data_IF_200481516044
#
_entry.id   IF_200481516044
#
_cell.length_a   1.000
_cell.length_b   1.000
_cell.length_c   1.000
_cell.angle_alpha   90.00
_cell.angle_beta   90.00
_cell.angle_gamma   90.00
#
_symmetry.space_group_name_H-M   'P 1'
#
loop_
_entity.id
_entity.type
_entity.pdbx_description
1 polymer ?
#
# COMPACT_ATOMS: atom_id res chain seq x y z
N UNK A 1 -4.21 -7.89 -17.64
CA UNK A 1 -3.21 -8.08 -16.37
C UNK A 1 -1.58 -8.17 -16.14
N UNK A 2 -1.78 -9.51 -17.02
CA UNK A 2 -0.45 -9.88 -17.78
C UNK A 2 0.48 -8.89 -18.59
N UNK A 3 -0.67 -8.77 -19.50
CA UNK A 3 0.38 -8.20 -20.58
C UNK A 3 1.01 -6.38 -20.17
N UNK A 4 0.17 -5.72 -19.11
CA UNK A 4 1.04 -4.31 -18.44
C UNK A 4 1.77 -4.88 -17.49
N UNK A 5 1.63 -5.76 -16.93
CA UNK A 5 3.07 -6.24 -15.92
C UNK A 5 4.12 -6.62 -16.88
N UNK A 6 3.87 -7.01 -17.49
CA UNK A 6 5.11 -7.97 -18.46
C UNK A 6 5.76 -6.52 -19.35
N UNK A 7 4.69 -5.82 -19.86
CA UNK A 7 5.64 -4.58 -20.82
C UNK A 7 6.17 -3.58 -19.93
N UNK A 8 5.25 -3.43 -18.57
CA UNK A 8 6.45 -2.87 -17.59
C UNK A 8 7.68 -3.20 -17.26
N UNK A 9 7.65 -4.53 -17.14
CA UNK A 9 8.82 -4.81 -16.19
C UNK A 9 10.21 -5.03 -17.88
N UNK A 10 9.33 -5.10 -18.78
CA UNK A 10 10.35 -5.12 -20.10
C UNK A 10 11.40 -3.53 -19.88
N UNK A 11 10.19 -2.77 -19.95
CA UNK A 11 10.61 -1.39 -19.97
C UNK A 11 11.29 -0.95 -18.82
N UNK A 12 11.53 -1.25 -18.17
CA UNK A 12 11.97 -1.01 -15.89
C UNK A 12 13.37 -2.11 -15.83
N UNK A 13 14.35 -1.86 -16.52
CA UNK A 13 15.56 -3.29 -16.52
C UNK A 13 15.60 -3.18 -14.89
N UNK A 14 16.02 -2.19 -14.33
CA UNK A 14 16.23 -2.94 -12.38
C UNK A 14 14.97 -2.72 -11.89
N UNK A 15 14.01 -3.68 -12.16
CA UNK A 15 12.59 -4.03 -11.35
C UNK A 15 12.40 -5.02 -12.59
N UNK A 16 12.38 -6.39 -11.91
CA UNK A 16 11.76 -7.79 -12.51
C UNK A 16 10.20 -7.81 -11.88
N UNK A 17 9.07 -8.30 -12.87
CA UNK A 17 7.78 -8.60 -11.75
C UNK A 17 8.26 -9.52 -10.77
N UNK A 18 8.03 -8.86 -10.19
CA UNK A 18 7.50 -9.42 -8.12
C UNK A 18 5.96 -9.33 -8.09
N UNK A 19 6.16 -10.30 -6.84
CA UNK A 19 4.88 -10.89 -5.89
C UNK A 19 4.52 -9.23 -5.34
N UNK A 20 3.14 -8.91 -5.41
CA UNK A 20 2.58 -7.55 -5.21
C UNK A 20 2.77 -6.41 -6.18
N UNK A 21 3.40 -6.74 -7.16
CA UNK A 21 3.15 -5.62 -8.02
C UNK A 21 1.46 -5.90 -8.77
N UNK A 22 1.30 -6.76 -8.69
CA UNK A 22 -0.18 -7.02 -9.65
C UNK A 22 -1.31 -6.72 -8.30
N UNK A 23 -1.16 -6.88 -7.32
CA UNK A 23 -2.02 -6.23 -6.10
C UNK A 23 -1.91 -4.14 -6.43
N UNK A 24 -0.73 -3.81 -6.58
CA UNK A 24 -1.02 -2.72 -6.99
C UNK A 24 -1.79 -2.13 -8.07
N UNK A 25 -1.84 -3.15 -9.22
CA UNK A 25 -2.68 -3.18 -10.96
C UNK A 25 -4.07 -3.24 -10.68
N UNK A 26 -4.06 -4.29 -9.86
CA UNK A 26 -5.53 -4.42 -9.84
C UNK A 26 -6.37 -3.62 -9.57
N UNK A 27 -6.49 -2.39 -8.14
CA UNK A 27 -7.35 -1.78 -8.22
C UNK A 27 -7.52 -0.28 -9.08
N UNK A 28 -6.63 -0.53 -10.43
CA UNK A 28 -6.37 0.72 -11.94
C UNK A 28 -7.01 0.11 -12.63
N UNK A 29 -7.02 -1.27 -12.84
CA UNK A 29 -7.82 -2.24 -13.83
C UNK A 29 -9.21 -2.13 -13.34
N UNK A 30 -9.75 -2.07 -12.10
CA UNK A 30 -10.91 -2.35 -11.82
C UNK A 30 -11.48 -0.54 -11.79
N UNK A 31 -10.67 0.42 -11.38
CA UNK A 31 -11.37 1.80 -11.48
C UNK A 31 -11.83 2.17 -12.79
N UNK A 32 -10.39 2.14 -13.40
CA UNK A 32 -10.33 2.27 -15.07
C UNK A 32 -11.47 1.58 -16.16
N UNK A 33 -11.23 0.19 -16.34
CA UNK A 33 -11.89 -0.44 -17.14
C UNK A 33 -13.64 0.45 -16.97
N UNK A 34 -14.12 -0.04 -18.20
CA UNK A 34 -15.46 0.64 -18.66
C UNK A 34 -16.33 -0.28 -17.56
N UNK A 35 -17.13 -0.37 -16.36
CA UNK A 35 -17.74 -0.95 -15.86
C UNK A 35 -18.55 -1.91 -16.96
N UNK A 36 -18.48 -3.19 -16.87
CA UNK A 36 -18.88 -3.85 -17.90
C UNK A 36 -20.82 -4.02 -18.03
N UNK A 37 -21.37 -3.45 -19.19
CA UNK A 37 -22.53 -2.93 -18.68
C UNK A 37 -23.20 -4.22 -18.44
N UNK A 38 -24.19 -4.36 -17.97
CA UNK A 38 -25.40 -5.58 -17.85
C UNK A 38 -25.18 -6.27 -18.95
N UNK A 39 -24.77 -7.83 -19.32
CA UNK A 39 -24.75 -8.51 -20.04
C UNK A 39 -26.21 -7.99 -21.50
N UNK A 40 -25.85 -7.48 -22.34
CA UNK A 40 -27.35 -7.29 -22.92
C UNK A 40 -28.62 -8.74 -22.98
N UNK A 41 -29.49 -8.58 -22.57
CA UNK A 41 -30.22 -9.58 -22.17
C UNK A 41 -29.94 -10.57 -23.51
N UNK A 42 -29.88 -11.85 -23.38
CA UNK A 42 -29.53 -12.72 -24.52
C UNK A 42 -30.78 -12.77 -24.85
N UNK A 43 -31.21 -13.14 -26.16
CA UNK A 43 -32.28 -13.02 -27.20
C UNK A 43 -32.80 -14.37 -26.52
N UNK A 44 -33.48 -15.35 -26.06
CA UNK A 44 -34.17 -16.15 -25.54
C UNK A 44 -34.34 -17.34 -27.42
N UNK A 45 -33.38 -18.38 -27.29
CA UNK A 45 -33.36 -19.38 -28.27
C UNK A 45 -32.21 -20.16 -28.53
N UNK A 46 -31.87 -21.35 -28.08
CA UNK A 46 -31.79 -22.42 -29.01
C UNK A 46 -30.16 -23.05 -28.72
N UNK A 47 -29.70 -23.93 -27.96
CA UNK A 47 -28.03 -24.69 -27.96
C UNK A 47 -27.75 -24.33 -29.28
N UNK A 48 -26.28 -24.52 -29.06
CA UNK A 48 -24.96 -24.71 -29.59
C UNK A 48 -24.03 -24.10 -29.19
N UNK A 49 -22.22 -25.23 -29.10
CA UNK A 49 -21.45 -24.70 -28.25
C UNK A 49 -20.84 -23.06 -29.11
N UNK A 50 -20.88 -22.14 -28.05
CA UNK A 50 -20.46 -20.98 -28.74
C UNK A 50 -18.86 -20.53 -28.51
N UNK A 51 -18.22 -21.06 -29.50
CA UNK A 51 -17.11 -19.93 -30.22
C UNK A 51 -17.04 -18.81 -29.34
N UNK A 52 -16.10 -18.48 -28.65
CA UNK A 52 -16.33 -16.49 -28.03
C UNK A 52 -15.77 -16.16 -29.55
N UNK A 53 -16.33 -15.07 -30.14
CA UNK A 53 -16.44 -14.66 -31.23
C UNK A 53 -15.31 -13.47 -30.75
N UNK A 54 -13.99 -13.15 -31.73
CA UNK A 54 -13.08 -11.86 -31.85
C UNK A 54 -14.23 -10.81 -31.57
N UNK A 55 -13.87 -9.64 -30.38
CA UNK A 55 -14.72 -8.51 -30.45
C UNK A 55 -14.35 -8.06 -31.69
N UNK A 56 -15.37 -7.02 -31.70
CA UNK A 56 -15.81 -6.55 -32.76
C UNK A 56 -14.85 -4.90 -33.28
N UNK A 57 -14.15 -4.59 -33.91
CA UNK A 57 -13.29 -3.66 -34.23
C UNK A 57 -13.11 -2.67 -33.29
N UNK A 58 -14.93 -2.17 -32.99
CA UNK A 58 -14.99 -1.17 -31.88
C UNK A 58 -15.16 -1.36 -30.63
N UNK A 59 -15.18 -2.58 -30.43
CA UNK A 59 -14.49 -2.96 -28.88
C UNK A 59 -13.23 -3.11 -28.49
N UNK A 60 -12.46 -3.86 -29.80
CA UNK A 60 -10.91 -3.62 -29.07
C UNK A 60 -10.38 -2.36 -29.38
N UNK A 61 -10.90 -1.80 -30.12
CA UNK A 61 -10.29 0.13 -29.85
C UNK A 61 -10.50 0.27 -28.66
N UNK A 62 -11.88 0.70 -27.96
CA UNK A 62 -12.22 0.54 -26.69
C UNK A 62 -11.15 0.32 -25.90
N UNK A 63 -10.98 -1.22 -25.94
CA UNK A 63 -10.03 -2.02 -25.33
C UNK A 63 -8.70 -1.71 -24.84
N UNK A 64 -8.14 -1.12 -26.10
CA UNK A 64 -6.59 -0.87 -26.41
C UNK A 64 -6.63 0.54 -25.49
N UNK A 65 -7.88 1.24 -26.16
CA UNK A 65 -7.36 2.68 -25.48
C UNK A 65 -7.53 2.42 -23.86
N UNK A 66 -8.37 2.12 -23.06
CA UNK A 66 -8.35 1.58 -21.94
C UNK A 66 -7.47 0.71 -21.08
N UNK A 67 -6.79 -0.01 -22.25
CA UNK A 67 -5.14 -0.80 -21.58
C UNK A 67 -4.20 0.39 -21.92
N UNK A 68 -4.39 1.37 -22.63
CA UNK A 68 -3.25 2.46 -22.70
C UNK A 68 -3.23 3.69 -21.42
N UNK A 69 -4.70 3.83 -21.03
CA UNK A 69 -4.77 4.61 -20.16
C UNK A 69 -4.13 3.80 -18.86
N UNK A 70 -4.60 2.60 -18.49
CA UNK A 70 -4.35 1.85 -17.21
C UNK A 70 -2.66 1.82 -17.29
N UNK A 71 -2.25 1.16 -17.72
CA UNK A 71 -0.27 1.25 -18.54
C UNK A 71 -0.26 2.79 -17.88
N UNK A 72 -0.78 4.00 -18.30
CA UNK A 72 0.06 5.46 -18.36
C UNK A 72 -0.49 5.60 -16.46
N UNK A 73 -1.20 5.12 -15.97
CA UNK A 73 -1.92 5.04 -14.22
C UNK A 73 -0.85 4.40 -13.66
N UNK A 74 -0.44 3.20 -14.20
CA UNK A 74 0.58 2.40 -13.50
C UNK A 74 1.69 2.78 -13.24
N UNK A 75 2.47 3.35 -14.76
CA UNK A 75 3.50 3.95 -14.96
C UNK A 75 4.26 4.84 -13.96
N UNK A 76 2.95 6.32 -13.99
CA UNK A 76 3.13 7.12 -12.77
C UNK A 76 2.77 6.58 -11.42
N UNK A 77 1.95 5.63 -11.07
CA UNK A 77 2.28 5.01 -9.96
C UNK A 77 3.07 4.44 -9.47
N UNK A 78 4.04 3.80 -10.29
CA UNK A 78 4.91 3.46 -10.03
C UNK A 78 6.12 4.12 -10.05
N UNK A 79 6.28 5.09 -10.56
CA UNK A 79 7.14 6.23 -9.71
C UNK A 79 7.20 6.54 -8.10
N UNK A 80 6.56 6.52 -7.67
CA UNK A 80 6.33 6.16 -6.03
C UNK A 80 6.56 5.59 -5.35
N UNK A 81 5.97 3.83 -5.81
CA UNK A 81 6.24 2.68 -5.31
C UNK A 81 6.97 1.75 -5.74
N UNK A 82 8.12 2.22 -7.03
CA UNK A 82 8.85 0.59 -7.66
C UNK A 82 10.23 0.60 -6.55
N UNK A 83 10.73 1.50 -5.64
CA UNK A 83 11.88 1.54 -4.65
C UNK A 83 11.10 0.05 -3.95
N UNK A 84 10.10 -0.03 -3.92
CA UNK A 84 9.52 -0.79 -2.81
C UNK A 84 9.70 -2.50 -3.37
N UNK A 85 9.85 -2.52 -4.51
CA UNK A 85 9.49 -3.35 -5.86
C UNK A 85 11.00 -3.88 -5.92
N UNK A 86 12.33 -3.39 -5.43
CA UNK A 86 13.81 -3.57 -6.04
C UNK A 86 14.11 -4.55 -6.00
N UNK A 87 14.82 -4.61 -6.57
CA UNK A 87 15.33 -6.87 -5.72
C UNK A 87 16.04 -6.94 -5.16
N UNK A 88 17.33 -5.75 -4.67
CA UNK A 88 17.52 -5.89 -3.17
C UNK A 88 17.30 -5.03 -1.75
N UNK A 89 15.81 -4.66 -1.79
CA UNK A 89 14.85 -4.85 -1.19
C UNK A 89 15.04 -3.51 -0.39
N UNK A 90 16.03 -2.50 -1.01
CA UNK A 90 17.01 -1.49 -0.40
C UNK A 90 15.75 -0.31 0.01
N UNK A 91 14.73 -0.05 -0.91
CA UNK A 91 13.84 1.04 -0.68
C UNK A 91 12.80 0.47 0.66
N UNK A 92 12.28 -0.82 0.74
CA UNK A 92 11.46 -1.18 1.77
C UNK A 92 12.40 -1.27 2.53
N UNK A 93 13.84 -1.55 3.02
CA UNK A 93 14.65 -1.55 3.91
C UNK A 93 14.41 -0.19 4.44
N UNK A 94 14.97 0.71 3.57
CA UNK A 94 15.07 2.13 3.96
C UNK A 94 13.33 2.83 4.72
N UNK A 95 12.39 2.09 4.40
CA UNK A 95 11.00 2.41 4.57
C UNK A 95 11.03 2.40 6.03
N UNK A 96 11.24 0.87 6.67
CA UNK A 96 11.22 0.11 7.47
C UNK A 96 12.23 1.03 8.61
N UNK A 97 12.95 1.33 8.40
CA UNK A 97 14.01 1.66 8.93
C UNK A 97 13.69 3.24 9.30
N UNK A 98 12.75 4.29 8.51
CA UNK A 98 12.48 5.52 8.81
C UNK A 98 11.15 4.75 10.00
N UNK A 99 10.67 3.88 9.31
CA UNK A 99 9.35 3.32 10.35
C UNK A 99 9.54 3.31 12.26
N UNK A 100 10.74 2.33 11.88
CA UNK A 100 11.08 2.76 13.39
C UNK A 100 11.84 3.88 14.52
N UNK A 101 12.16 4.52 13.38
CA UNK A 101 12.46 5.88 13.89
C UNK A 101 11.46 7.08 13.95
N UNK A 102 10.66 6.71 13.03
CA UNK A 102 9.14 7.42 13.57
C UNK A 102 8.53 6.85 14.95
N UNK A 103 8.31 5.73 14.89
CA UNK A 103 7.73 4.84 16.40
C UNK A 103 8.59 4.92 17.69
N UNK A 104 10.37 5.56 16.93
CA UNK A 104 10.72 5.72 18.40
C UNK A 104 10.97 7.27 18.85
N UNK A 105 10.27 8.43 17.57
CA UNK A 105 10.26 9.43 18.16
C UNK A 105 8.29 9.86 19.02
N UNK A 106 7.64 8.80 18.34
CA UNK A 106 6.31 8.94 18.69
C UNK A 106 5.93 8.38 19.69
N UNK A 107 6.26 6.73 20.31
CA UNK A 107 6.23 6.48 21.52
C UNK A 107 7.49 5.11 21.84
N UNK A 108 8.52 6.04 22.56
CA UNK A 108 9.77 5.48 22.83
C UNK A 108 9.90 4.28 23.43
N UNK A 109 8.88 3.91 24.73
CA UNK A 109 9.20 2.48 25.14
C UNK A 109 8.48 1.26 24.06
N UNK A 110 7.23 1.76 23.36
CA UNK A 110 7.34 0.66 22.00
C UNK A 110 7.71 0.07 21.55
N UNK A 111 8.90 1.56 20.65
CA UNK A 111 9.76 1.49 20.25
C UNK A 111 10.92 0.29 20.74
N UNK A 112 11.31 0.60 22.18
CA UNK A 112 11.83 -0.26 22.45
C UNK A 112 11.66 -1.65 23.07
N UNK A 113 10.86 -1.69 22.42
CA UNK A 113 9.99 -2.73 22.84
C UNK A 113 9.84 -3.90 21.69
N UNK A 114 10.11 -3.40 20.80
CA UNK A 114 10.20 -4.04 19.55
C UNK A 114 11.04 -3.88 18.19
N UNK A 115 12.46 -3.80 19.37
CA UNK A 115 13.90 -3.35 19.00
C UNK A 115 14.79 -4.36 19.09
N UNK A 116 14.07 -5.80 19.87
CA UNK A 116 15.00 -6.90 19.69
C UNK A 116 15.57 -7.61 18.98
N UNK A 117 15.55 -7.46 17.81
CA UNK A 117 16.25 -7.37 16.84
C UNK A 117 15.89 -6.74 15.46
N UNK A 118 16.39 -6.11 14.36
CA UNK A 118 16.46 -5.15 13.07
C UNK A 118 14.75 -6.24 12.69
N UNK A 119 14.84 -7.25 12.78
CA UNK A 119 13.52 -7.57 12.00
C UNK A 119 12.52 -7.62 12.58
N UNK A 120 12.18 -7.14 13.88
CA UNK A 120 11.03 -7.39 13.87
C UNK A 120 9.65 -6.25 13.41
N UNK A 121 10.34 -5.06 13.11
CA UNK A 121 9.14 -4.38 12.48
C UNK A 121 9.06 -4.45 10.63
N UNK A 122 9.83 -5.80 10.31
CA UNK A 122 9.73 -6.65 9.32
C UNK A 122 8.06 -7.34 9.06
N UNK A 123 7.83 -7.50 9.88
CA UNK A 123 5.95 -7.80 10.19
C UNK A 123 5.38 -7.26 9.74
N UNK A 124 5.34 -5.43 9.87
CA UNK A 124 4.61 -4.66 8.85
C UNK A 124 4.67 -4.24 7.43
N UNK A 125 6.38 -5.54 6.56
CA UNK A 125 6.28 -5.08 5.85
C UNK A 125 5.40 -5.46 4.34
N UNK A 126 3.99 -6.02 5.09
CA UNK A 126 3.37 -5.89 3.92
C UNK A 126 2.29 -4.50 4.09
N UNK A 127 2.67 -3.89 5.11
CA UNK A 127 1.16 -2.74 5.23
C UNK A 127 2.13 -1.81 4.29
N UNK A 128 3.78 -1.70 4.42
CA UNK A 128 4.73 -0.48 4.04
C UNK A 128 4.81 -0.73 2.13
N UNK A 129 4.88 -2.01 1.62
CA UNK A 129 5.29 -2.57 0.30
C UNK A 129 3.44 -2.02 -0.36
N UNK A 130 2.52 -2.57 0.40
CA UNK A 130 1.28 -2.49 -0.36
C UNK A 130 0.56 -1.20 -0.07
N UNK A 131 0.99 -0.59 0.99
CA UNK A 131 0.00 0.60 1.24
C UNK A 131 -1.14 -0.15 2.11
N UNK A 132 -1.45 -0.77 2.79
CA UNK A 132 -2.44 -1.52 3.37
C UNK A 132 -3.60 -2.08 2.36
N UNK A 133 -3.11 -2.63 1.02
CA UNK A 133 -4.13 -3.18 0.67
C UNK A 133 -4.57 -4.35 0.80
N UNK A 134 -3.88 -5.38 1.26
CA UNK A 134 -4.23 -6.72 1.83
C UNK A 134 -4.60 -6.84 3.11
N UNK A 135 -4.63 -5.24 3.54
CA UNK A 135 -5.48 -5.57 4.85
C UNK A 135 -7.21 -4.70 5.16
N UNK A 136 -7.33 -3.94 3.71
CA UNK A 136 -8.46 -3.29 3.33
C UNK A 136 -9.29 -4.11 2.10
N UNK A 137 -10.40 -4.33 2.31
CA UNK A 137 -11.31 -4.05 0.85
C UNK A 137 -10.94 -3.35 0.03
N UNK A 138 -11.40 -3.57 -1.30
CA UNK A 138 -11.10 -2.78 -2.44
C UNK A 138 -11.41 -1.78 -2.58
N UNK A 139 -12.63 -0.95 -2.05
CA UNK A 139 -13.65 0.24 -2.28
C UNK A 139 -12.59 1.30 -0.55
N UNK A 140 -12.52 0.67 0.40
CA UNK A 140 -11.62 0.93 1.39
C UNK A 140 -10.03 1.17 1.03
N UNK A 141 -8.97 0.03 0.08
CA UNK A 141 -8.01 0.61 -0.64
C UNK A 141 -8.32 1.55 -1.32
N UNK A 142 -9.12 2.19 -2.05
CA UNK A 142 -9.27 3.27 -3.19
C UNK A 142 -9.53 4.50 -2.00
N UNK A 143 -10.46 4.53 -1.43
CA UNK A 143 -10.39 5.67 -0.75
C UNK A 143 -8.95 6.09 0.27
N UNK A 144 -8.39 4.95 0.77
CA UNK A 144 -7.32 5.35 1.35
C UNK A 144 -5.93 5.75 0.79
N UNK A 145 -5.88 5.04 -0.53
CA UNK A 145 -5.00 5.31 -1.75
C UNK A 145 -5.42 6.99 -1.92
N UNK A 146 -6.80 7.38 -2.26
CA UNK A 146 -7.04 8.78 -2.50
C UNK A 146 -5.84 10.18 -1.42
N UNK A 147 -6.56 9.52 -0.36
CA UNK A 147 -6.17 10.23 1.21
C UNK A 147 -4.42 10.76 1.20
N UNK A 148 -4.13 8.93 0.76
CA UNK A 148 -2.39 9.53 0.90
C UNK A 148 -1.72 9.96 -0.21
N UNK A 149 -2.39 9.79 -1.32
CA UNK A 149 -1.88 10.91 -2.66
C UNK A 149 -2.04 11.68 -3.13
N UNK A 150 -2.86 12.64 -2.24
CA UNK A 150 -3.38 13.44 -2.65
C UNK A 150 -2.90 14.59 -1.98
N UNK A 151 -1.64 14.44 -0.98
CA UNK A 151 -1.34 15.42 -0.72
C UNK A 151 -0.18 15.67 -1.47
N UNK A 152 0.33 17.24 -1.67
CA UNK A 152 1.55 17.49 -2.32
C UNK A 152 3.09 17.08 -2.07
N UNK A 153 3.23 17.77 -0.37
CA UNK A 153 4.10 18.08 0.50
C UNK A 153 4.29 16.74 1.56
N UNK A 154 4.96 16.28 2.11
CA UNK A 154 5.28 15.24 2.69
C UNK A 154 4.00 14.01 2.45
N UNK A 155 3.19 13.87 1.38
CA UNK A 155 2.22 12.93 1.23
C UNK A 155 2.76 11.39 1.04
N UNK A 156 4.42 11.40 0.73
CA UNK A 156 4.74 10.22 0.45
C UNK A 156 5.07 9.37 1.52
N UNK A 157 4.86 9.50 2.86
CA UNK A 157 5.11 9.03 3.81
C UNK A 157 3.91 8.86 4.81
N UNK A 158 2.88 9.21 4.40
CA UNK A 158 1.41 9.12 5.02
C UNK A 158 1.10 7.65 5.35
N UNK A 159 1.37 6.83 4.86
CA UNK A 159 1.37 4.89 5.01
C UNK A 159 2.32 4.83 6.25
N UNK A 160 3.23 5.58 6.26
CA UNK A 160 4.39 4.90 7.69
C UNK A 160 3.82 5.86 9.00
N UNK A 161 3.06 6.51 8.85
CA UNK A 161 2.22 7.76 9.56
C UNK A 161 0.95 6.68 10.32
N UNK A 162 0.14 5.88 9.46
CA UNK A 162 -0.60 5.36 9.52
C UNK A 162 -0.06 3.89 9.94
N UNK A 163 0.72 3.49 9.51
CA UNK A 163 1.39 2.54 10.06
C UNK A 163 1.84 2.33 12.00
N UNK A 164 2.58 3.69 12.23
CA UNK A 164 2.83 4.16 13.55
C UNK A 164 1.38 4.38 14.49
N UNK A 165 0.51 4.86 14.09
CA UNK A 165 -0.83 5.34 14.41
C UNK A 165 -1.06 3.62 15.16
N UNK A 166 -1.24 2.91 14.14
CA UNK A 166 -1.77 1.46 13.96
C UNK A 166 -0.96 0.62 15.28
N UNK A 167 -0.17 1.07 15.30
CA UNK A 167 1.01 -0.02 16.38
C UNK A 167 0.72 0.56 18.04
N UNK A 168 0.60 1.93 17.56
CA UNK A 168 0.28 2.74 19.01
C UNK A 168 -1.18 2.65 19.55
N UNK A 169 -2.16 2.31 18.48
CA UNK A 169 -3.41 2.12 18.85
C UNK A 169 -3.38 0.75 19.67
N UNK A 170 -2.58 -0.71 19.69
CA UNK A 170 -2.35 -1.54 19.93
C UNK A 170 -1.28 -1.53 20.73
N UNK A 171 -0.80 -0.46 21.38
CA UNK A 171 0.09 -0.65 22.54
C UNK A 171 0.30 -1.37 23.56
N UNK A 172 -1.03 -1.47 24.03
CA UNK A 172 -0.91 -2.35 25.10
C UNK A 172 -0.93 -4.09 24.91
N UNK A 173 -1.71 -4.37 23.83
CA UNK A 173 -1.48 -5.69 23.65
C UNK A 173 0.07 -5.95 22.83
N UNK A 174 0.85 -5.21 22.09
CA UNK A 174 1.77 -5.19 22.23
C UNK A 174 3.26 -5.32 23.00
N UNK A 175 2.77 -4.37 24.25
CA UNK A 175 3.78 -4.32 25.13
C UNK A 175 3.62 -5.47 26.22
N UNK A 176 2.71 -6.30 26.11
CA UNK A 176 1.96 -7.78 26.41
C UNK A 176 2.22 -8.72 26.28
N UNK A 177 3.11 -9.15 25.01
CA UNK A 177 4.04 -9.79 24.26
C UNK A 177 5.25 -10.09 24.87
N UNK A 178 5.98 -10.94 25.00
CA UNK A 178 6.94 -11.81 25.17
C UNK A 178 8.17 -10.96 24.46
N UNK A 179 9.25 -10.04 24.49
CA UNK A 179 10.33 -10.16 23.53
C UNK A 179 10.79 -10.57 23.17
N UNK A 180 11.44 -9.96 21.93
CA UNK A 180 12.37 -11.32 20.95
C UNK A 180 11.28 -12.37 20.82
N UNK A 181 10.32 -12.36 20.68
CA UNK A 181 9.77 -13.22 20.33
C UNK A 181 8.48 -13.12 18.67
N UNK A 182 9.51 -13.18 17.59
CA UNK A 182 8.65 -12.58 16.21
C UNK A 182 7.63 -13.61 16.23
N UNK A 183 7.29 -14.70 16.35
CA UNK A 183 6.39 -15.56 16.09
C UNK A 183 4.85 -14.97 16.63
N UNK A 184 4.59 -14.33 17.90
CA UNK A 184 3.97 -14.13 18.64
C UNK A 184 3.38 -12.77 18.09
N UNK A 185 4.71 -11.63 17.76
CA UNK A 185 4.64 -10.33 17.42
C UNK A 185 3.88 -10.75 16.04
N UNK A 186 4.25 -11.75 15.33
CA UNK A 186 3.92 -11.87 13.49
C UNK A 186 2.22 -11.99 13.30
N UNK A 187 1.96 -13.05 14.48
CA UNK A 187 0.93 -13.06 14.49
C UNK A 187 0.06 -12.27 14.78
N UNK A 188 0.14 -11.14 16.05
CA UNK A 188 -0.83 -10.60 16.73
C UNK A 188 -0.76 -9.20 15.07
N UNK A 189 0.27 -8.98 14.74
CA UNK A 189 -0.02 -7.81 13.43
C UNK A 189 -0.88 -8.32 12.88
N UNK A 190 -1.06 -9.93 12.10
CA UNK A 190 -1.33 -10.30 10.87
C UNK A 190 -2.80 -10.28 11.63
N UNK A 191 -3.37 -10.44 12.92
CA UNK A 191 -5.07 -10.38 13.60
C UNK A 191 -5.22 -8.98 13.98
N UNK A 192 -4.71 -7.90 13.85
CA UNK A 192 -4.84 -6.61 13.57
C UNK A 192 -5.15 -6.33 12.53
N UNK A 193 -4.46 -6.70 11.35
CA UNK A 193 -4.50 -6.31 10.07
C UNK A 193 -5.99 -6.84 9.77
N UNK A 194 -6.20 -7.49 9.58
CA UNK A 194 -7.65 -8.49 9.39
C UNK A 194 -8.88 -7.48 9.88
N UNK A 195 -8.57 -6.79 10.83
CA UNK A 195 -9.88 -5.66 11.04
C UNK A 195 -9.87 -4.51 11.20
N UNK A 196 -8.36 -3.80 10.69
CA UNK A 196 -8.24 -2.42 10.49
C UNK A 196 -9.02 -1.80 9.46
N UNK A 197 -9.62 -0.71 10.23
CA UNK A 197 -11.03 0.33 9.30
C UNK A 197 -9.83 1.10 8.87
N UNK A 198 -10.36 1.84 7.19
CA UNK A 198 -9.91 2.87 6.56
C UNK A 198 -10.08 4.30 7.21
N UNK A 199 -11.25 4.71 8.07
CA UNK A 199 -11.42 5.54 8.35
C UNK A 199 -10.11 6.16 9.77
N UNK A 200 -9.87 4.80 10.60
CA UNK A 200 -9.06 4.63 11.58
C UNK A 200 -7.88 4.37 10.96
N UNK A 201 -7.02 4.14 9.88
CA UNK A 201 -5.82 4.12 9.09
C UNK A 201 -5.60 6.53 8.58
N UNK A 202 -6.70 6.66 8.45
CA UNK A 202 -6.68 7.98 7.77
C UNK A 202 -6.27 8.74 9.08
N UNK A 203 -7.19 8.53 9.77
CA UNK A 203 -7.26 9.41 11.07
C UNK A 203 -5.77 8.93 11.59
N UNK A 204 -5.29 8.14 12.21
CA UNK A 204 -4.50 7.84 12.22
C UNK A 204 -3.15 8.39 11.85
N UNK A 205 -3.01 8.63 10.24
CA UNK A 205 -1.89 9.20 9.66
C UNK A 205 -2.01 10.39 9.71
N UNK A 206 -2.69 11.10 9.81
CA UNK A 206 -3.10 12.59 10.08
C UNK A 206 -2.46 12.82 11.43
N UNK A 207 -3.38 12.49 12.52
CA UNK A 207 -2.97 12.56 13.46
C UNK A 207 -0.87 12.30 14.17
N UNK A 208 -0.56 11.01 13.58
CA UNK A 208 0.43 10.86 13.77
C UNK A 208 1.65 12.11 12.46
N UNK A 209 1.27 12.36 11.82
CA UNK A 209 1.83 13.34 10.78
C UNK A 209 1.79 14.63 11.80
N UNK A 210 0.59 15.11 12.63
CA UNK A 210 0.76 16.76 13.10
C UNK A 210 1.27 16.46 14.48
N UNK A 211 1.56 15.37 15.09
CA UNK A 211 2.07 15.09 16.30
C UNK A 211 4.05 15.38 15.62
N UNK A 212 4.09 14.74 15.25
CA UNK A 212 5.47 14.43 14.54
C UNK A 212 6.17 15.81 14.22
N UNK A 213 5.37 16.52 13.23
CA UNK A 213 5.46 17.79 13.24
C UNK A 213 5.84 18.65 14.55
N UNK A 214 5.07 18.91 15.10
CA UNK A 214 5.32 19.49 16.28
C UNK A 214 6.19 19.08 17.04
N UNK A 215 7.11 17.83 17.51
CA UNK A 215 7.74 17.39 18.08
C UNK A 215 9.45 18.02 17.10
N UNK A 216 9.38 17.54 15.92
CA UNK A 216 10.50 18.66 15.10
C UNK A 216 10.80 19.68 15.41
N UNK A 217 9.72 20.53 14.96
CA UNK A 217 9.40 22.37 14.95
C UNK A 217 10.07 22.37 17.04
N UNK A 218 9.58 21.63 17.65
CA UNK A 218 10.46 21.61 19.13
C UNK A 218 11.84 21.68 19.35
N UNK A 219 11.90 20.41 18.35
CA UNK A 219 13.38 20.65 18.36
C UNK A 219 14.12 21.46 17.89
N UNK A 220 13.55 21.94 16.80
CA UNK A 220 14.79 23.30 15.97
C UNK A 220 14.34 24.15 16.35
N UNK A 221 13.62 24.42 17.43
CA UNK A 221 13.57 26.01 18.53
C UNK A 221 14.65 25.89 19.20
N UNK A 222 14.86 24.67 20.01
CA UNK A 222 15.74 24.01 21.10
C UNK A 222 17.31 24.27 20.51
N UNK A 223 17.24 24.51 19.61
CA UNK A 223 18.67 24.27 18.58
C UNK A 223 19.79 25.48 18.66
N UNK A 224 18.45 26.82 17.92
CA UNK A 224 18.67 28.28 18.12
C UNK A 224 18.57 29.13 19.14
N UNK A 225 17.95 28.51 20.50
CA UNK A 225 18.54 29.28 21.77
C UNK A 225 20.13 28.70 22.82
N UNK A 226 20.29 28.14 21.93
CA UNK A 226 21.90 27.85 22.86
C UNK A 226 23.12 27.54 22.23
#
# INVERSE_FOLDING_TARGET
MADILNVYATHNGGLRYCQGMADVLAPLLVSIAPAAGPPAASPSGGGGGGVRGAPSPADADSVTRTAAVVYAAYTHLMRRLSANFRVDQSGLASQLTLLRRLLALSDPPLAAHLAASDEELHVCFRWVMLQFKRELPFAATCRLWEVLWARPEGGERLHLYAAVGLLRAHRGGLLALPRGRFDCLLRFINDVGGRVGVDFLIGAAEAEASRLAAVLREQGGRRYEG
#
